data_IF_636564824355
#
_entry.id   IF_636564824355
#
_cell.length_a   1.000
_cell.length_b   1.000
_cell.length_c   1.000
_cell.angle_alpha   90.00
_cell.angle_beta   90.00
_cell.angle_gamma   90.00
#
_symmetry.space_group_name_H-M   'P 1'
#
loop_
_entity.id
_entity.type
_entity.pdbx_description
1 polymer ?
2 non-polymer ?
3 non-polymer ?
4 non-polymer ?
5 non-polymer ?
6 water ?
#
# COMPACT_ATOMS: atom_id res chain seq x y z
N UNK A 6 -1.54 -17.27 -13.73
CA UNK A 6 -2.90 -17.59 -13.33
C UNK A 6 -3.25 -16.93 -11.98
N UNK A 7 -2.59 -17.36 -10.88
CA UNK A 7 -2.84 -16.81 -9.54
C UNK A 7 -1.88 -15.62 -9.29
N UNK A 8 -2.33 -14.63 -8.49
CA UNK A 8 -1.56 -13.44 -8.18
C UNK A 8 -1.61 -13.11 -6.70
N UNK A 9 -0.44 -12.92 -6.10
CA UNK A 9 -0.33 -12.63 -4.68
C UNK A 9 -0.52 -11.14 -4.40
N UNK A 10 -1.11 -10.84 -3.23
CA UNK A 10 -1.30 -9.50 -2.71
C UNK A 10 -0.74 -9.45 -1.33
N UNK A 11 -0.39 -8.26 -0.89
CA UNK A 11 0.01 -8.01 0.48
C UNK A 11 -0.83 -6.88 0.95
N UNK A 12 -1.54 -7.10 2.06
CA UNK A 12 -2.41 -6.07 2.60
C UNK A 12 -2.50 -6.16 4.09
N UNK A 13 -2.68 -5.02 4.77
CA UNK A 13 -2.91 -5.08 6.19
C UNK A 13 -4.31 -5.66 6.41
N UNK A 14 -4.47 -6.40 7.53
CA UNK A 14 -5.72 -7.07 7.79
C UNK A 14 -5.97 -7.21 9.26
N UNK A 15 -7.25 -7.37 9.61
CA UNK A 15 -7.64 -7.67 10.98
C UNK A 15 -7.99 -9.17 11.06
N UNK A 16 -7.49 -9.85 12.10
CA UNK A 16 -7.88 -11.24 12.40
C UNK A 16 -9.17 -11.18 13.22
N UNK A 17 -10.21 -11.94 12.86
CA UNK A 17 -11.44 -11.86 13.65
C UNK A 17 -12.33 -13.05 13.39
N UNK A 18 -13.30 -13.25 14.25
CA UNK A 18 -14.30 -14.29 14.07
C UNK A 18 -15.42 -13.80 13.18
N UNK A 19 -15.89 -14.69 12.31
CA UNK A 19 -17.13 -14.46 11.57
C UNK A 19 -18.32 -14.67 12.53
N UNK A 20 -19.55 -14.50 12.03
CA UNK A 20 -20.75 -14.71 12.85
C UNK A 20 -20.93 -16.16 13.30
N UNK A 21 -20.26 -17.11 12.62
CA UNK A 21 -20.32 -18.53 12.94
C UNK A 21 -19.00 -19.04 13.53
N UNK A 23 -15.80 -18.79 12.70
CA UNK A 23 -14.67 -19.19 11.88
C UNK A 23 -13.68 -18.05 11.98
N UNK A 24 -12.37 -18.35 12.12
CA UNK A 24 -11.40 -17.26 12.14
C UNK A 24 -11.06 -16.87 10.72
N UNK A 25 -11.30 -15.61 10.40
CA UNK A 25 -11.01 -15.02 9.08
C UNK A 25 -10.05 -13.88 9.21
N UNK A 26 -9.50 -13.47 8.06
CA UNK A 26 -8.73 -12.24 8.01
C UNK A 26 -9.52 -11.28 7.12
N UNK A 27 -9.56 -10.01 7.54
CA UNK A 27 -10.31 -8.95 6.86
C UNK A 27 -9.31 -7.95 6.32
N UNK A 28 -8.84 -8.14 5.06
CA UNK A 28 -7.81 -7.24 4.53
C UNK A 28 -8.38 -5.93 4.05
N UNK A 29 -7.59 -4.85 4.21
CA UNK A 29 -8.01 -3.56 3.65
C UNK A 29 -8.12 -3.69 2.11
N UNK A 30 -9.24 -3.27 1.55
CA UNK A 30 -9.45 -3.32 0.09
C UNK A 30 -9.72 -4.69 -0.51
N UNK A 31 -9.96 -5.73 0.32
CA UNK A 31 -10.22 -7.06 -0.19
C UNK A 31 -11.38 -7.70 0.54
N UNK A 32 -11.83 -8.83 0.04
CA UNK A 32 -12.86 -9.62 0.68
C UNK A 32 -12.34 -10.34 1.90
N UNK A 33 -13.24 -10.81 2.79
CA UNK A 33 -12.78 -11.64 3.93
C UNK A 33 -12.21 -12.96 3.41
N UNK A 34 -11.17 -13.45 4.11
CA UNK A 34 -10.48 -14.67 3.73
C UNK A 34 -10.40 -15.66 4.84
N UNK A 35 -10.51 -16.95 4.48
CA UNK A 35 -10.22 -18.03 5.40
C UNK A 35 -8.84 -18.57 5.04
N UNK A 36 -7.89 -18.41 5.96
CA UNK A 36 -6.54 -18.94 5.82
C UNK A 36 -6.37 -19.94 6.97
N UNK A 37 -6.44 -21.26 6.66
CA UNK A 37 -6.42 -22.30 7.70
C UNK A 37 -5.18 -22.24 8.58
N UNK A 38 -4.00 -21.96 7.99
CA UNK A 38 -2.77 -21.87 8.80
C UNK A 38 -2.87 -20.73 9.84
N UNK A 39 -3.41 -19.56 9.46
CA UNK A 39 -3.56 -18.47 10.41
C UNK A 39 -4.60 -18.81 11.46
N UNK A 40 -5.71 -19.47 11.07
CA UNK A 40 -6.78 -19.80 12.01
C UNK A 40 -6.31 -20.77 13.10
N UNK A 41 -5.21 -21.49 12.85
CA UNK A 41 -4.72 -22.47 13.82
C UNK A 41 -3.40 -22.03 14.45
N UNK A 42 -3.02 -20.76 14.29
CA UNK A 42 -1.72 -20.31 14.78
C UNK A 42 -1.88 -19.55 16.09
N UNK A 43 -1.29 -20.04 17.21
CA UNK A 43 -1.48 -19.36 18.51
C UNK A 43 -0.79 -18.01 18.63
N UNK A 44 -0.08 -17.57 17.57
CA UNK A 44 0.52 -16.21 17.57
C UNK A 44 -0.61 -15.16 17.53
N UNK A 45 -1.78 -15.52 16.98
CA UNK A 45 -2.84 -14.54 16.73
C UNK A 45 -4.06 -14.67 17.60
N UNK A 46 -4.74 -13.52 17.79
CA UNK A 46 -6.03 -13.55 18.43
C UNK A 46 -6.91 -12.50 17.77
N UNK A 47 -8.23 -12.73 17.88
CA UNK A 47 -9.20 -11.83 17.26
C UNK A 47 -8.93 -10.39 17.73
N UNK A 48 -8.95 -9.49 16.78
CA UNK A 48 -8.67 -8.07 17.00
C UNK A 48 -7.27 -7.66 16.60
N UNK A 49 -6.38 -8.63 16.40
CA UNK A 49 -5.02 -8.30 15.97
C UNK A 49 -5.00 -7.79 14.56
N UNK A 50 -4.04 -6.92 14.28
CA UNK A 50 -3.76 -6.44 12.93
C UNK A 50 -2.48 -7.05 12.47
N UNK A 51 -2.41 -7.42 11.19
CA UNK A 51 -1.21 -8.03 10.63
C UNK A 51 -1.01 -7.51 9.23
N UNK A 52 0.20 -7.69 8.69
CA UNK A 52 0.45 -7.53 7.27
C UNK A 52 0.36 -8.93 6.69
N UNK A 53 -0.64 -9.18 5.85
CA UNK A 53 -0.81 -10.52 5.30
C UNK A 53 -0.44 -10.58 3.85
N UNK A 54 0.14 -11.72 3.44
CA UNK A 54 0.40 -11.96 2.03
C UNK A 54 -0.43 -13.17 1.66
N UNK A 55 -1.25 -13.04 0.60
CA UNK A 55 -2.15 -14.14 0.30
C UNK A 55 -2.43 -14.28 -1.18
N UNK A 56 -2.96 -15.44 -1.54
CA UNK A 56 -3.39 -15.77 -2.89
C UNK A 56 -4.70 -16.54 -2.82
N UNK A 57 -5.63 -16.21 -3.73
CA UNK A 57 -6.92 -16.88 -3.84
C UNK A 57 -6.94 -17.64 -5.16
N UNK A 58 -7.32 -18.94 -5.11
CA UNK A 58 -7.55 -19.76 -6.31
C UNK A 58 -9.04 -19.70 -6.56
N UNK A 59 -9.47 -18.83 -7.47
CA UNK A 59 -10.89 -18.63 -7.77
C UNK A 59 -11.55 -19.87 -8.39
N UNK A 60 -10.75 -20.79 -8.94
CA UNK A 60 -11.27 -21.99 -9.62
C UNK A 60 -11.33 -23.24 -8.71
N UNK A 61 -10.93 -23.14 -7.43
CA UNK A 61 -10.90 -24.33 -6.55
C UNK A 61 -12.29 -24.78 -6.13
N UNK A 62 -12.42 -26.08 -5.74
CA UNK A 62 -13.67 -26.64 -5.22
C UNK A 62 -14.08 -25.92 -3.92
N UNK A 63 -13.08 -25.53 -3.09
CA UNK A 63 -13.31 -24.81 -1.83
C UNK A 63 -13.92 -23.43 -2.06
N UNK A 64 -13.67 -22.82 -3.23
CA UNK A 64 -14.20 -21.48 -3.55
C UNK A 64 -15.41 -21.52 -4.50
N UNK A 65 -15.91 -22.72 -4.84
CA UNK A 65 -17.09 -22.87 -5.71
C UNK A 65 -18.33 -22.21 -5.10
N UNK A 66 -18.43 -22.18 -3.75
CA UNK A 66 -19.58 -21.60 -3.03
C UNK A 66 -19.17 -20.39 -2.21
N UNK A 67 -18.13 -19.65 -2.63
CA UNK A 67 -17.63 -18.48 -1.90
C UNK A 67 -18.73 -17.45 -1.60
N UNK A 68 -19.64 -17.21 -2.57
CA UNK A 68 -20.74 -16.24 -2.39
C UNK A 68 -21.62 -16.61 -1.17
N UNK A 69 -21.92 -17.90 -0.99
CA UNK A 69 -22.75 -18.30 0.14
C UNK A 69 -21.89 -18.45 1.40
N UNK A 70 -20.61 -18.85 1.28
CA UNK A 70 -19.73 -18.96 2.44
C UNK A 70 -19.45 -17.62 3.13
N UNK A 71 -19.33 -16.56 2.34
CA UNK A 71 -19.03 -15.21 2.85
C UNK A 71 -17.54 -14.89 2.97
N UNK A 72 -16.71 -15.76 2.38
CA UNK A 72 -15.25 -15.57 2.35
C UNK A 72 -14.67 -16.37 1.20
N UNK A 73 -13.42 -16.03 0.83
CA UNK A 73 -12.65 -16.84 -0.07
C UNK A 73 -11.65 -17.64 0.76
N UNK A 74 -11.42 -18.90 0.39
CA UNK A 74 -10.36 -19.69 1.00
C UNK A 74 -9.07 -19.22 0.33
N UNK A 75 -8.06 -18.89 1.12
CA UNK A 75 -6.80 -18.39 0.57
C UNK A 75 -5.64 -19.09 1.22
N UNK A 76 -4.49 -18.99 0.58
CA UNK A 76 -3.27 -19.49 1.21
C UNK A 76 -2.38 -18.29 1.41
N UNK A 77 -1.56 -18.37 2.42
CA UNK A 77 -0.64 -17.28 2.68
C UNK A 77 -0.13 -17.31 4.09
N UNK A 78 0.39 -16.17 4.51
CA UNK A 78 1.00 -16.05 5.82
C UNK A 78 0.89 -14.61 6.25
N UNK A 79 1.22 -14.36 7.50
CA UNK A 79 1.10 -13.01 7.98
C UNK A 79 2.27 -12.67 8.89
N UNK A 80 2.48 -11.37 9.08
CA UNK A 80 3.49 -10.90 10.02
C UNK A 80 3.07 -11.18 11.45
N UNK A 81 3.94 -10.85 12.41
CA UNK A 81 3.56 -10.85 13.81
C UNK A 81 2.51 -9.76 14.01
N UNK A 82 1.62 -9.83 15.00
CA UNK A 82 0.63 -8.75 15.19
C UNK A 82 1.30 -7.40 15.42
N UNK A 83 0.66 -6.36 14.91
CA UNK A 83 1.16 -5.01 15.14
C UNK A 83 0.98 -4.64 16.59
N UNK A 84 1.88 -3.77 17.10
CA UNK A 84 1.71 -3.23 18.44
C UNK A 84 0.40 -2.40 18.48
N UNK A 85 -0.34 -2.51 19.58
CA UNK A 85 -1.66 -1.92 19.76
C UNK A 85 -1.65 -0.72 20.69
N UNK A 86 -2.32 0.35 20.26
CA UNK A 86 -2.44 1.56 21.07
C UNK A 86 -3.86 2.01 21.16
N UNK A 87 -4.18 2.72 22.23
CA UNK A 87 -5.49 3.35 22.35
C UNK A 87 -5.49 4.64 21.56
N UNK A 88 -6.69 5.17 21.30
CA UNK A 88 -6.79 6.49 20.71
C UNK A 88 -7.19 7.38 21.86
N UNK A 89 -6.27 8.28 22.23
CA UNK A 89 -6.42 9.17 23.38
C UNK A 89 -7.18 10.44 23.03
N UNK A 90 -8.11 10.86 23.88
CA UNK A 90 -8.87 12.07 23.65
C UNK A 90 -8.36 13.21 24.54
N UNK A 91 -7.10 13.12 24.95
CA UNK A 91 -6.45 14.15 25.78
C UNK A 91 -5.41 14.85 24.92
N UNK A 92 -5.75 15.99 24.30
CA UNK A 92 -4.77 16.66 23.41
C UNK A 92 -3.56 17.18 24.18
N UNK A 93 -2.40 17.12 23.51
CA UNK A 93 -1.12 17.54 24.06
C UNK A 93 -0.71 18.89 23.52
N UNK A 94 0.16 19.60 24.23
CA UNK A 94 0.66 20.88 23.73
C UNK A 94 2.02 20.65 22.99
N UNK A 95 2.69 21.74 22.59
CA UNK A 95 3.94 21.69 21.83
C UNK A 95 5.16 21.26 22.65
N UNK A 97 7.95 19.10 24.16
CA UNK A 97 8.45 17.78 23.78
C UNK A 97 8.27 16.79 24.94
N UNK A 98 7.90 15.56 24.59
CA UNK A 98 7.78 14.47 25.53
C UNK A 98 9.16 13.97 25.87
N UNK A 99 9.31 13.27 27.01
CA UNK A 99 10.61 12.68 27.31
C UNK A 99 10.95 11.66 26.21
N UNK A 100 12.19 11.72 25.68
CA UNK A 100 12.70 10.81 24.66
C UNK A 100 11.87 10.90 23.35
N UNK A 101 11.23 12.05 23.10
CA UNK A 101 10.43 12.20 21.90
C UNK A 101 11.27 12.08 20.63
N UNK A 102 10.66 11.49 19.59
CA UNK A 102 11.28 11.35 18.27
C UNK A 102 10.55 12.17 17.23
N UNK A 103 11.29 12.71 16.28
CA UNK A 103 10.67 13.36 15.12
C UNK A 103 10.27 12.28 14.13
N UNK A 104 9.21 12.54 13.38
CA UNK A 104 8.74 11.61 12.36
C UNK A 104 8.88 12.25 10.97
N UNK A 105 8.79 11.42 9.93
CA UNK A 105 8.91 11.89 8.55
C UNK A 105 7.73 11.40 7.67
N UNK A 106 6.68 10.91 8.29
CA UNK A 106 5.50 10.40 7.60
C UNK A 106 4.60 9.72 8.60
N UNK A 107 3.30 9.61 8.27
CA UNK A 107 2.31 8.96 9.14
C UNK A 107 1.02 8.59 8.37
N UNK A 108 1.18 7.92 7.23
CA UNK A 108 -0.01 7.53 6.48
C UNK A 108 -0.86 6.54 7.25
N UNK A 109 -2.20 6.57 7.06
CA UNK A 109 -3.06 5.67 7.84
C UNK A 109 -4.34 5.39 7.12
N UNK A 110 -5.03 4.37 7.62
CA UNK A 110 -6.36 4.02 7.12
C UNK A 110 -7.13 3.34 8.21
N UNK A 111 -8.45 3.48 8.18
CA UNK A 111 -9.32 2.77 9.10
C UNK A 111 -9.71 1.45 8.47
N UNK A 112 -9.43 0.37 9.20
CA UNK A 112 -9.81 -0.99 8.78
C UNK A 112 -11.01 -1.45 9.56
N UNK A 113 -11.88 -2.23 8.90
CA UNK A 113 -13.09 -2.81 9.48
C UNK A 113 -13.07 -4.31 9.46
N UNK A 114 -13.64 -4.95 10.48
CA UNK A 114 -13.83 -6.39 10.49
C UNK A 114 -15.24 -6.66 11.01
N UNK A 115 -15.57 -7.90 11.26
CA UNK A 115 -16.89 -8.19 11.75
C UNK A 115 -17.15 -7.50 13.11
N UNK A 116 -16.16 -7.55 14.03
CA UNK A 116 -16.33 -7.08 15.40
C UNK A 116 -15.44 -5.91 15.80
N UNK A 117 -14.48 -5.53 14.98
CA UNK A 117 -13.51 -4.51 15.37
C UNK A 117 -13.27 -3.48 14.31
N UNK A 118 -12.76 -2.32 14.76
CA UNK A 118 -12.24 -1.27 13.88
C UNK A 118 -10.86 -0.89 14.38
N UNK A 119 -9.90 -0.77 13.47
CA UNK A 119 -8.55 -0.32 13.85
C UNK A 119 -8.01 0.63 12.85
N UNK A 120 -7.34 1.68 13.32
CA UNK A 120 -6.59 2.53 12.41
C UNK A 120 -5.20 1.89 12.28
N UNK A 121 -4.78 1.56 11.09
CA UNK A 121 -3.40 1.14 10.88
C UNK A 121 -2.65 2.41 10.49
N UNK A 122 -1.57 2.71 11.20
CA UNK A 122 -0.82 3.92 10.87
C UNK A 122 0.64 3.53 10.69
N UNK A 123 1.30 4.16 9.73
CA UNK A 123 2.68 3.81 9.43
C UNK A 123 3.61 5.02 9.73
N UNK A 124 3.99 5.21 11.00
CA UNK A 124 4.98 6.25 11.30
C UNK A 124 6.27 5.91 10.59
N UNK A 125 6.91 6.94 10.00
CA UNK A 125 8.16 6.79 9.27
C UNK A 125 9.19 7.66 9.96
N UNK A 126 10.47 7.24 9.89
CA UNK A 126 11.56 7.96 10.51
C UNK A 126 12.69 8.18 9.54
N UNK A 127 13.31 9.36 9.61
CA UNK A 127 14.51 9.68 8.81
C UNK A 127 15.55 8.59 9.06
N UNK A 128 15.80 8.28 10.34
CA UNK A 128 16.73 7.22 10.71
C UNK A 128 16.34 6.61 12.03
N UNK A 129 16.63 5.31 12.15
CA UNK A 129 16.51 4.56 13.40
C UNK A 129 17.73 3.67 13.51
N UNK A 130 17.94 3.09 14.69
CA UNK A 130 18.97 2.10 14.83
C UNK A 130 18.35 0.72 14.70
N UNK A 131 19.16 -0.30 14.38
CA UNK A 131 18.68 -1.68 14.33
C UNK A 131 18.21 -2.06 15.74
N UNK A 132 17.04 -2.69 15.88
CA UNK A 132 16.44 -3.13 17.14
C UNK A 132 16.00 -1.96 18.05
N UNK A 133 15.91 -0.74 17.48
CA UNK A 133 15.32 0.38 18.22
C UNK A 133 13.85 0.05 18.46
N UNK A 134 13.31 0.43 19.62
CA UNK A 134 11.90 0.22 19.89
C UNK A 134 11.30 1.53 20.33
N UNK A 135 10.11 1.83 19.79
CA UNK A 135 9.38 3.04 20.12
C UNK A 135 8.04 2.71 20.69
N UNK A 136 7.45 3.66 21.42
CA UNK A 136 6.05 3.60 21.81
C UNK A 136 5.41 4.88 21.31
N UNK A 137 4.09 4.86 21.22
CA UNK A 137 3.37 5.93 20.58
C UNK A 137 2.19 6.42 21.35
N UNK A 138 1.77 7.62 20.99
CA UNK A 138 0.55 8.20 21.50
C UNK A 138 -0.19 8.80 20.30
N UNK A 140 -3.49 10.93 19.58
CA UNK A 140 -4.44 11.70 20.33
C UNK A 140 -5.26 12.58 19.43
N UNK A 142 -8.28 16.17 19.75
CA UNK A 142 -9.16 17.04 20.47
C UNK A 142 -10.57 16.74 20.00
N UNK A 143 -11.39 16.07 20.85
CA UNK A 143 -12.80 15.74 20.55
C UNK A 143 -13.71 17.00 20.42
N UNK A 144 -13.23 18.18 20.83
CA UNK A 144 -14.00 19.43 20.73
C UNK A 144 -13.67 20.20 19.44
N UNK A 145 -12.70 19.70 18.64
CA UNK A 145 -12.26 20.34 17.40
C UNK A 145 -13.36 20.42 16.38
N UNK A 146 -13.36 21.50 15.62
CA UNK A 146 -14.25 21.61 14.49
C UNK A 146 -13.43 21.20 13.28
N UNK A 147 -13.95 20.34 12.37
CA UNK A 147 -13.14 19.96 11.21
C UNK A 147 -12.96 21.16 10.28
N UNK A 148 -11.97 21.12 9.40
CA UNK A 148 -11.69 22.26 8.54
C UNK A 148 -11.41 21.84 7.11
N UNK A 149 -11.42 22.81 6.18
CA UNK A 149 -11.11 22.52 4.79
C UNK A 149 -9.59 22.38 4.64
N UNK A 150 -9.15 21.28 4.00
CA UNK A 150 -7.74 20.95 3.76
C UNK A 150 -7.59 20.57 2.29
N UNK A 151 -6.76 21.31 1.53
CA UNK A 151 -6.47 21.09 0.11
C UNK A 151 -7.73 20.77 -0.75
N UNK A 152 -8.78 21.56 -0.59
CA UNK A 152 -10.02 21.38 -1.35
C UNK A 152 -11.00 20.36 -0.80
N UNK A 153 -10.63 19.62 0.27
CA UNK A 153 -11.52 18.65 0.90
C UNK A 153 -12.13 19.31 2.11
N UNK A 154 -13.46 19.27 2.21
CA UNK A 154 -14.10 19.90 3.36
C UNK A 154 -14.19 18.94 4.56
N UNK A 155 -14.33 19.53 5.75
CA UNK A 155 -14.59 18.87 7.03
C UNK A 155 -13.56 17.76 7.32
N UNK A 156 -12.27 18.14 7.30
CA UNK A 156 -11.21 17.18 7.62
C UNK A 156 -10.85 17.30 9.11
N UNK A 157 -10.83 16.17 9.83
CA UNK A 157 -10.44 16.11 11.23
C UNK A 157 -8.96 15.84 11.31
N UNK A 158 -8.33 16.31 12.37
CA UNK A 158 -6.88 16.06 12.51
C UNK A 158 -6.60 15.28 13.79
N UNK A 159 -5.91 14.15 13.61
CA UNK A 159 -5.41 13.32 14.72
C UNK A 159 -3.92 13.64 14.84
N UNK A 160 -3.32 13.33 15.99
CA UNK A 160 -1.91 13.59 16.17
C UNK A 160 -1.17 12.33 16.60
N UNK A 161 -0.03 12.05 15.94
CA UNK A 161 0.78 10.88 16.30
C UNK A 161 2.13 11.36 16.78
N UNK A 162 2.50 10.95 18.01
CA UNK A 162 3.79 11.25 18.57
C UNK A 162 4.45 9.97 19.05
N UNK A 163 5.77 9.97 19.09
CA UNK A 163 6.56 8.78 19.44
C UNK A 163 7.59 9.08 20.50
N UNK A 164 7.86 8.07 21.33
CA UNK A 164 8.94 8.11 22.32
C UNK A 164 9.85 6.93 22.10
N UNK A 165 11.17 7.14 22.20
CA UNK A 165 12.10 6.02 22.09
C UNK A 165 12.06 5.23 23.41
N UNK A 166 11.90 3.89 23.32
CA UNK A 166 11.88 3.07 24.53
C UNK A 166 13.15 2.21 24.65
N UNK A 167 13.73 1.78 23.52
CA UNK A 167 15.00 1.01 23.49
C UNK A 167 15.88 1.62 22.43
N UNK A 168 17.16 1.88 22.75
CA UNK A 168 18.12 2.55 21.89
C UNK A 168 18.44 1.80 20.61
N UNK A 169 18.62 0.48 20.70
CA UNK A 169 19.03 -0.28 19.54
C UNK A 169 20.53 -0.18 19.31
N UNK A 170 20.99 -0.65 18.13
CA UNK A 170 22.43 -0.68 17.81
C UNK A 170 22.70 -0.46 16.32
N UNK A 171 23.98 -0.35 15.94
CA UNK A 171 24.38 -0.21 14.54
C UNK A 171 24.00 -1.47 13.73
N UNK A 172 23.67 -1.37 12.42
CA UNK A 172 23.71 -0.18 11.57
C UNK A 172 22.43 0.67 11.64
N UNK A 173 22.53 1.90 11.12
CA UNK A 173 21.42 2.83 10.98
C UNK A 173 20.57 2.41 9.78
N UNK A 174 19.23 2.52 9.95
CA UNK A 174 18.25 2.26 8.91
C UNK A 174 17.62 3.58 8.54
N UNK A 175 17.62 3.92 7.24
CA UNK A 175 17.00 5.15 6.76
C UNK A 175 15.58 4.94 6.31
N UNK A 176 14.71 5.97 6.48
CA UNK A 176 13.30 5.94 6.06
C UNK A 176 12.61 4.69 6.58
N UNK A 177 12.83 4.41 7.86
CA UNK A 177 12.29 3.23 8.50
C UNK A 177 10.84 3.40 8.80
N UNK A 179 7.34 1.83 10.87
CA UNK A 179 6.92 1.05 12.05
C UNK A 179 5.39 0.97 12.12
N UNK A 180 4.78 0.11 11.30
CA UNK A 180 3.31 0.00 11.31
C UNK A 180 2.77 -0.37 12.69
N UNK A 181 1.74 0.35 13.12
CA UNK A 181 1.08 0.10 14.41
C UNK A 181 -0.45 0.11 14.23
N UNK A 182 -1.17 -0.43 15.23
CA UNK A 182 -2.62 -0.47 15.20
C UNK A 182 -3.17 0.37 16.32
N UNK A 183 -4.14 1.21 16.03
CA UNK A 183 -4.77 2.09 17.03
C UNK A 183 -6.25 1.73 17.10
N UNK A 184 -6.80 1.68 18.32
CA UNK A 184 -8.23 1.42 18.46
C UNK A 184 -9.05 2.43 17.63
N UNK A 185 -9.99 1.93 16.81
CA UNK A 185 -10.80 2.82 15.98
C UNK A 185 -12.28 2.84 16.29
N UNK A 186 -12.74 2.00 17.22
CA UNK A 186 -14.18 1.87 17.47
C UNK A 186 -14.85 3.11 18.01
N UNK A 187 -14.26 3.75 19.05
CA UNK A 187 -14.94 4.93 19.60
C UNK A 187 -14.76 6.14 18.68
N UNK A 188 -13.63 6.20 17.94
CA UNK A 188 -13.46 7.30 16.98
C UNK A 188 -14.52 7.19 15.91
N UNK A 189 -14.75 5.98 15.40
CA UNK A 189 -15.77 5.81 14.37
C UNK A 189 -17.13 6.25 14.86
N UNK A 190 -17.55 5.78 16.05
CA UNK A 190 -18.88 6.11 16.56
C UNK A 190 -19.02 7.61 16.77
N UNK A 192 -17.21 10.20 15.27
CA UNK A 192 -17.22 10.95 14.00
C UNK A 192 -18.43 10.60 13.15
N UNK A 193 -18.95 9.37 13.22
CA UNK A 193 -20.17 9.03 12.49
C UNK A 193 -21.33 9.90 13.00
N UNK A 194 -21.42 10.07 14.32
CA UNK A 194 -22.47 10.87 14.93
C UNK A 194 -22.40 12.31 14.49
N UNK A 195 -21.18 12.91 14.52
CA UNK A 195 -20.98 14.31 14.11
C UNK A 195 -21.20 14.52 12.61
N UNK A 196 -20.64 13.64 11.77
CA UNK A 196 -20.74 13.83 10.33
C UNK A 196 -22.12 13.46 9.78
N UNK A 197 -22.82 12.45 10.34
CA UNK A 197 -24.18 12.15 9.85
C UNK A 197 -25.12 13.32 10.19
N UNK A 198 -24.92 13.96 11.38
CA UNK A 198 -25.71 15.13 11.78
C UNK A 198 -25.48 16.32 10.83
N UNK A 199 -24.26 16.40 10.23
CA UNK A 199 -23.86 17.44 9.28
C UNK A 199 -24.33 17.09 7.84
N UNK A 200 -25.04 15.96 7.70
CA UNK A 200 -25.57 15.50 6.41
C UNK A 200 -24.54 14.87 5.50
N UNK A 201 -23.49 14.27 6.10
CA UNK A 201 -22.41 13.64 5.32
C UNK A 201 -22.44 12.15 5.41
N UNK A 202 -21.89 11.48 4.38
CA UNK A 202 -21.87 10.01 4.24
C UNK A 202 -20.48 9.42 4.49
N UNK A 203 -19.48 10.29 4.67
CA UNK A 203 -18.10 9.88 4.88
C UNK A 203 -17.48 10.70 5.98
N UNK A 204 -16.31 10.25 6.44
CA UNK A 204 -15.46 10.98 7.36
C UNK A 204 -14.11 11.15 6.69
N UNK A 205 -13.53 12.34 6.80
CA UNK A 205 -12.20 12.64 6.28
C UNK A 205 -11.30 13.01 7.44
N UNK A 206 -10.10 12.46 7.48
CA UNK A 206 -9.18 12.83 8.55
C UNK A 206 -7.74 12.80 8.05
N UNK A 207 -6.86 13.40 8.83
CA UNK A 207 -5.43 13.32 8.54
C UNK A 207 -4.70 13.17 9.86
N UNK A 208 -3.42 12.79 9.80
CA UNK A 208 -2.60 12.61 10.99
C UNK A 208 -1.46 13.59 10.94
N UNK A 209 -1.32 14.43 12.00
CA UNK A 209 -0.21 15.34 12.10
C UNK A 209 0.88 14.71 12.99
N UNK A 210 2.12 15.09 12.75
CA UNK A 210 3.22 14.53 13.49
C UNK A 210 4.35 15.54 13.61
N UNK A 211 5.24 15.42 14.61
CA UNK A 211 6.34 16.41 14.73
C UNK A 211 7.36 16.24 13.61
N UNK A 212 7.71 17.36 12.97
CA UNK A 212 8.66 17.38 11.86
C UNK A 212 10.00 17.96 12.31
N UNK A 213 9.99 19.02 13.13
CA UNK A 213 11.24 19.59 13.64
C UNK A 213 11.07 19.99 15.09
N UNK A 214 12.16 20.03 15.83
CA UNK A 214 12.18 20.59 17.19
C UNK A 214 12.65 22.04 17.14
N UNK A 215 12.46 22.74 18.26
CA UNK A 215 13.07 24.07 18.42
C UNK A 215 14.60 23.84 18.66
N UNK A 216 15.39 24.91 18.82
CA UNK A 216 16.85 24.82 18.95
C UNK A 216 17.36 23.87 20.04
N UNK A 217 16.69 23.81 21.21
CA UNK A 217 17.20 22.95 22.30
C UNK A 217 16.36 21.69 22.51
N UNK A 218 15.51 21.33 21.52
CA UNK A 218 14.67 20.14 21.53
C UNK A 218 13.71 20.07 22.77
N UNK A 219 13.23 21.23 23.25
CA UNK A 219 12.27 21.23 24.36
C UNK A 219 10.82 21.36 23.85
N UNK A 220 10.64 21.77 22.57
CA UNK A 220 9.31 21.94 21.98
C UNK A 220 9.31 21.48 20.54
N UNK A 221 8.12 21.15 20.03
CA UNK A 221 7.95 20.87 18.62
C UNK A 221 7.83 22.20 17.91
N UNK A 222 8.68 22.44 16.89
CA UNK A 222 8.65 23.71 16.14
C UNK A 222 7.73 23.64 14.93
N UNK A 223 7.81 22.55 14.14
CA UNK A 223 6.95 22.41 12.96
C UNK A 223 6.34 21.02 12.92
N UNK A 224 5.24 20.91 12.20
CA UNK A 224 4.49 19.65 12.07
C UNK A 224 4.33 19.27 10.62
N UNK A 225 4.29 17.96 10.40
CA UNK A 225 3.98 17.38 9.10
C UNK A 225 2.58 16.82 9.15
N UNK A 226 2.00 16.55 7.98
CA UNK A 226 0.64 16.02 7.90
C UNK A 226 0.58 14.92 6.87
N UNK A 227 -0.13 13.87 7.20
CA UNK A 227 -0.38 12.80 6.24
C UNK A 227 -1.31 13.28 5.15
N UNK A 228 -1.47 12.46 4.11
CA UNK A 228 -2.52 12.67 3.15
C UNK A 228 -3.86 12.47 3.85
N UNK A 229 -4.93 12.96 3.24
CA UNK A 229 -6.25 12.75 3.80
C UNK A 229 -6.68 11.27 3.60
N UNK A 230 -7.25 10.69 4.65
CA UNK A 230 -7.78 9.34 4.64
C UNK A 230 -9.28 9.42 4.83
N UNK A 231 -10.03 8.53 4.22
CA UNK A 231 -11.50 8.63 4.33
C UNK A 231 -12.12 7.29 4.58
N UNK A 232 -13.27 7.31 5.23
CA UNK A 232 -14.03 6.08 5.41
C UNK A 232 -15.51 6.37 5.35
N UNK A 233 -16.28 5.37 4.93
CA UNK A 233 -17.72 5.52 4.85
C UNK A 233 -18.35 5.35 6.23
N UNK A 234 -19.44 6.10 6.47
CA UNK A 234 -20.22 5.97 7.72
C UNK A 234 -21.65 5.48 7.39
N UNK A 235 -21.85 4.97 6.16
CA UNK A 235 -23.10 4.35 5.75
C UNK A 235 -23.06 2.89 6.18
N UNK A 236 -24.16 2.37 6.64
CA UNK A 236 -24.23 0.96 7.05
C UNK A 236 -25.45 0.34 6.39
N UNK A 237 -25.51 -1.00 6.34
CA UNK A 237 -26.59 -1.78 5.69
C UNK A 237 -27.99 -1.41 6.19
N UNK B 9 -15.12 -1.37 1.11
CA UNK B 9 -14.75 -0.96 -0.26
C UNK B 9 -13.61 -1.83 -0.82
N UNK B 10 -13.83 -2.41 -2.02
CA UNK B 10 -12.80 -3.22 -2.72
C UNK B 10 -12.00 -2.31 -3.63
N UNK B 11 -10.67 -2.41 -3.57
CA UNK B 11 -9.81 -1.51 -4.34
C UNK B 11 -8.55 -2.19 -4.80
N UNK B 12 -8.08 -1.83 -6.01
CA UNK B 12 -6.87 -2.45 -6.48
C UNK B 12 -6.35 -1.76 -7.69
N UNK B 13 -5.02 -1.82 -7.93
CA UNK B 13 -4.53 -1.42 -9.24
C UNK B 13 -4.99 -2.46 -10.24
N UNK B 14 -5.18 -2.01 -11.48
CA UNK B 14 -5.73 -2.88 -12.52
C UNK B 14 -5.26 -2.46 -13.87
N UNK B 15 -5.29 -3.41 -14.82
CA UNK B 15 -5.03 -3.11 -16.23
C UNK B 15 -6.37 -3.12 -16.98
N UNK B 16 -6.57 -2.15 -17.88
CA UNK B 16 -7.74 -2.11 -18.78
C UNK B 16 -7.34 -2.86 -20.04
N UNK B 17 -8.15 -3.82 -20.51
CA UNK B 17 -7.73 -4.54 -21.72
C UNK B 17 -8.90 -5.27 -22.35
N UNK B 18 -8.73 -5.70 -23.59
CA UNK B 18 -9.72 -6.50 -24.30
C UNK B 18 -9.58 -7.96 -23.98
N UNK B 19 -10.70 -8.61 -23.75
CA UNK B 19 -10.76 -10.07 -23.64
C UNK B 19 -10.59 -10.68 -25.04
N UNK B 20 -10.62 -12.03 -25.13
CA UNK B 20 -10.51 -12.73 -26.42
C UNK B 20 -11.69 -12.44 -27.38
N UNK B 21 -12.81 -11.94 -26.83
CA UNK B 21 -13.96 -11.61 -27.66
C UNK B 21 -14.15 -10.07 -27.74
N UNK B 23 -14.36 -7.74 -25.45
CA UNK B 23 -15.09 -7.09 -24.36
C UNK B 23 -14.01 -6.38 -23.54
N UNK B 24 -14.24 -5.11 -23.14
CA UNK B 24 -13.24 -4.44 -22.29
C UNK B 24 -13.45 -4.86 -20.87
N UNK B 25 -12.39 -5.43 -20.27
CA UNK B 25 -12.41 -5.84 -18.86
C UNK B 25 -11.34 -5.08 -18.11
N UNK B 26 -11.43 -5.12 -16.79
CA UNK B 26 -10.35 -4.62 -15.96
C UNK B 26 -9.81 -5.82 -15.21
N UNK B 27 -8.50 -5.84 -15.08
CA UNK B 27 -7.78 -6.99 -14.52
C UNK B 27 -7.09 -6.52 -13.27
N UNK B 28 -7.77 -6.63 -12.11
CA UNK B 28 -7.17 -6.12 -10.87
C UNK B 28 -6.18 -7.10 -10.30
N UNK B 29 -5.12 -6.56 -9.68
CA UNK B 29 -4.13 -7.43 -9.04
C UNK B 29 -4.79 -8.30 -7.97
N UNK B 30 -4.63 -9.61 -8.11
CA UNK B 30 -5.14 -10.56 -7.12
C UNK B 30 -6.61 -10.85 -7.16
N UNK B 31 -7.32 -10.34 -8.20
CA UNK B 31 -8.76 -10.54 -8.40
C UNK B 31 -9.04 -11.26 -9.69
N UNK B 32 -10.26 -11.76 -9.81
CA UNK B 32 -10.76 -12.30 -11.05
C UNK B 32 -11.02 -11.09 -12.00
N UNK B 33 -10.98 -11.25 -13.33
CA UNK B 33 -11.27 -10.11 -14.21
C UNK B 33 -12.71 -9.62 -13.99
N UNK B 34 -12.90 -8.32 -14.21
CA UNK B 34 -14.19 -7.67 -14.03
C UNK B 34 -14.66 -6.95 -15.26
N UNK B 35 -15.96 -7.03 -15.51
CA UNK B 35 -16.57 -6.24 -16.56
C UNK B 35 -17.25 -5.06 -15.87
N UNK B 36 -16.77 -3.85 -16.17
CA UNK B 36 -17.35 -2.61 -15.66
C UNK B 36 -17.81 -1.81 -16.87
N UNK B 37 -19.12 -1.83 -17.14
CA UNK B 37 -19.65 -1.19 -18.35
C UNK B 37 -19.25 0.29 -18.43
N UNK B 38 -19.27 1.03 -17.30
CA UNK B 38 -18.98 2.47 -17.37
C UNK B 38 -17.52 2.71 -17.81
N UNK B 39 -16.58 1.87 -17.35
CA UNK B 39 -15.18 1.98 -17.79
C UNK B 39 -15.05 1.57 -19.26
N UNK B 40 -15.76 0.52 -19.68
CA UNK B 40 -15.67 0.05 -21.07
C UNK B 40 -16.11 1.12 -22.06
N UNK B 41 -16.97 2.07 -21.62
CA UNK B 41 -17.51 3.11 -22.50
C UNK B 41 -16.91 4.49 -22.22
N UNK B 42 -15.81 4.57 -21.45
CA UNK B 42 -15.20 5.84 -21.08
C UNK B 42 -14.04 6.16 -22.00
N UNK B 43 -14.13 7.28 -22.75
CA UNK B 43 -13.05 7.62 -23.69
C UNK B 43 -11.71 8.03 -23.06
N UNK B 44 -11.64 8.07 -21.72
CA UNK B 44 -10.38 8.37 -21.02
C UNK B 44 -9.38 7.22 -21.17
N UNK B 45 -9.90 5.99 -21.36
CA UNK B 45 -9.05 4.81 -21.30
C UNK B 45 -8.72 4.16 -22.62
N UNK B 46 -7.56 3.48 -22.61
CA UNK B 46 -7.07 2.71 -23.73
C UNK B 46 -6.63 1.34 -23.24
N UNK B 47 -6.78 0.32 -24.08
CA UNK B 47 -6.26 -1.01 -23.71
C UNK B 47 -4.76 -0.88 -23.37
N UNK B 48 -4.38 -1.49 -22.27
CA UNK B 48 -3.01 -1.44 -21.78
C UNK B 48 -2.80 -0.44 -20.65
N UNK B 49 -3.77 0.45 -20.41
CA UNK B 49 -3.66 1.42 -19.32
C UNK B 49 -3.71 0.75 -17.97
N UNK B 50 -3.03 1.32 -16.99
CA UNK B 50 -3.11 0.91 -15.60
C UNK B 50 -3.84 1.98 -14.85
N UNK B 51 -4.70 1.56 -13.92
CA UNK B 51 -5.50 2.50 -13.13
C UNK B 51 -5.57 1.99 -11.70
N UNK B 52 -5.98 2.86 -10.78
CA UNK B 52 -6.38 2.44 -9.45
C UNK B 52 -7.91 2.38 -9.49
N UNK B 53 -8.47 1.19 -9.31
CA UNK B 53 -9.93 1.01 -9.40
C UNK B 53 -10.59 0.68 -8.07
N UNK B 54 -11.87 1.07 -7.93
CA UNK B 54 -12.74 0.77 -6.79
C UNK B 54 -13.93 0.07 -7.37
N UNK B 55 -14.39 -1.02 -6.78
CA UNK B 55 -15.50 -1.71 -7.37
C UNK B 55 -16.29 -2.55 -6.39
N UNK B 56 -17.47 -3.02 -6.84
CA UNK B 56 -18.33 -3.92 -6.08
C UNK B 56 -18.91 -4.95 -7.03
N UNK B 57 -19.08 -6.18 -6.55
CA UNK B 57 -19.66 -7.28 -7.34
C UNK B 57 -20.92 -7.76 -6.65
N UNK B 58 -22.03 -7.93 -7.42
CA UNK B 58 -23.29 -8.53 -6.94
C UNK B 58 -23.21 -9.99 -7.34
N UNK B 59 -22.78 -10.85 -6.42
CA UNK B 59 -22.62 -12.28 -6.72
C UNK B 59 -23.92 -13.02 -6.98
N UNK B 60 -25.05 -12.43 -6.60
CA UNK B 60 -26.38 -13.05 -6.76
C UNK B 60 -27.09 -12.64 -8.06
N UNK B 61 -26.47 -11.79 -8.90
CA UNK B 61 -27.12 -11.35 -10.14
C UNK B 61 -27.18 -12.47 -11.21
N UNK B 62 -28.15 -12.36 -12.15
CA UNK B 62 -28.28 -13.30 -13.26
C UNK B 62 -27.04 -13.22 -14.16
N UNK B 63 -26.44 -12.02 -14.29
CA UNK B 63 -25.23 -11.75 -15.07
C UNK B 63 -24.03 -12.51 -14.52
N UNK B 64 -24.02 -12.78 -13.20
CA UNK B 64 -22.90 -13.46 -12.55
C UNK B 64 -23.16 -14.94 -12.25
N UNK B 65 -24.31 -15.48 -12.70
CA UNK B 65 -24.65 -16.90 -12.50
C UNK B 65 -23.64 -17.81 -13.22
N UNK B 66 -23.11 -17.35 -14.38
CA UNK B 66 -22.15 -18.10 -15.18
C UNK B 66 -20.79 -17.42 -15.21
N UNK B 67 -20.38 -16.76 -14.12
CA UNK B 67 -19.09 -16.08 -14.05
C UNK B 67 -17.89 -16.99 -14.35
N UNK B 68 -17.91 -18.24 -13.87
CA UNK B 68 -16.83 -19.20 -14.13
C UNK B 68 -16.65 -19.46 -15.63
N UNK B 69 -17.76 -19.61 -16.39
CA UNK B 69 -17.68 -19.83 -17.82
C UNK B 69 -17.48 -18.51 -18.58
N UNK B 70 -18.00 -17.38 -18.06
CA UNK B 70 -17.83 -16.06 -18.70
C UNK B 70 -16.40 -15.60 -18.69
N UNK B 71 -15.68 -15.91 -17.62
CA UNK B 71 -14.30 -15.52 -17.42
C UNK B 71 -14.15 -14.17 -16.75
N UNK B 72 -15.24 -13.65 -16.19
CA UNK B 72 -15.27 -12.38 -15.48
C UNK B 72 -16.48 -12.27 -14.59
N UNK B 73 -16.42 -11.34 -13.61
CA UNK B 73 -17.60 -10.93 -12.84
C UNK B 73 -18.03 -9.57 -13.37
N UNK B 74 -19.36 -9.37 -13.47
CA UNK B 74 -19.88 -8.05 -13.79
C UNK B 74 -19.80 -7.23 -12.49
N UNK B 75 -19.23 -6.03 -12.56
CA UNK B 75 -19.06 -5.18 -11.40
C UNK B 75 -19.46 -3.76 -11.70
N UNK B 76 -19.66 -2.96 -10.65
CA UNK B 76 -19.84 -1.54 -10.80
C UNK B 76 -18.68 -0.88 -10.13
N UNK B 77 -18.29 0.27 -10.60
CA UNK B 77 -17.13 0.93 -10.00
C UNK B 77 -16.60 2.06 -10.81
N UNK B 78 -15.42 2.53 -10.42
CA UNK B 78 -14.79 3.68 -11.04
C UNK B 78 -13.30 3.53 -10.97
N UNK B 79 -12.59 4.35 -11.71
CA UNK B 79 -11.14 4.25 -11.71
C UNK B 79 -10.52 5.60 -11.82
N UNK B 80 -9.26 5.67 -11.42
CA UNK B 80 -8.45 6.87 -11.58
C UNK B 80 -8.13 7.14 -13.02
N UNK B 81 -7.46 8.27 -13.28
CA UNK B 81 -6.87 8.52 -14.58
C UNK B 81 -5.77 7.48 -14.82
N UNK B 82 -5.41 7.14 -16.06
CA UNK B 82 -4.32 6.17 -16.25
C UNK B 82 -3.00 6.63 -15.66
N UNK B 83 -2.23 5.66 -15.16
CA UNK B 83 -0.88 6.00 -14.67
C UNK B 83 0.04 6.36 -15.83
N UNK B 84 1.05 7.21 -15.53
CA UNK B 84 2.08 7.52 -16.53
C UNK B 84 2.83 6.24 -16.87
N UNK B 85 3.16 6.08 -18.14
CA UNK B 85 3.74 4.90 -18.72
C UNK B 85 5.22 5.07 -19.05
N UNK B 86 6.00 4.04 -18.72
CA UNK B 86 7.43 4.00 -19.00
C UNK B 86 7.84 2.66 -19.52
N UNK B 87 8.96 2.63 -20.25
CA UNK B 87 9.50 1.37 -20.71
C UNK B 87 10.44 0.79 -19.67
N UNK B 88 10.81 -0.47 -19.83
CA UNK B 88 11.81 -1.10 -18.98
C UNK B 88 13.08 -1.21 -19.84
N UNK B 89 14.11 -0.46 -19.44
CA UNK B 89 15.35 -0.34 -20.17
C UNK B 89 16.36 -1.45 -19.83
N UNK B 90 17.08 -1.94 -20.84
CA UNK B 90 18.09 -2.97 -20.62
C UNK B 90 19.50 -2.41 -20.78
N UNK B 91 19.61 -1.09 -20.76
CA UNK B 91 20.91 -0.38 -20.77
C UNK B 91 21.11 0.28 -19.43
N UNK B 92 21.54 -0.44 -18.36
CA UNK B 92 21.67 0.23 -17.05
C UNK B 92 22.68 1.36 -17.08
N UNK B 93 22.37 2.36 -16.29
CA UNK B 93 23.18 3.55 -16.15
C UNK B 93 24.25 3.34 -15.10
N UNK B 94 25.38 4.04 -15.24
CA UNK B 94 26.41 3.94 -14.20
C UNK B 94 25.99 4.83 -12.98
N UNK B 95 26.83 4.93 -11.94
CA UNK B 95 26.49 5.69 -10.74
C UNK B 95 26.51 7.22 -10.91
N UNK B 97 25.34 10.84 -11.34
CA UNK B 97 24.04 11.46 -11.16
C UNK B 97 23.52 12.05 -12.47
N UNK B 98 22.24 11.87 -12.73
CA UNK B 98 21.57 12.41 -13.90
C UNK B 98 21.28 13.88 -13.65
N UNK B 99 21.07 14.65 -14.74
CA UNK B 99 20.66 16.04 -14.57
C UNK B 99 19.32 16.05 -13.82
N UNK B 100 19.20 16.92 -12.80
CA UNK B 100 17.98 17.09 -12.00
C UNK B 100 17.55 15.76 -11.33
N UNK B 101 18.52 14.89 -11.02
CA UNK B 101 18.17 13.60 -10.40
C UNK B 101 17.63 13.79 -8.98
N UNK B 102 16.66 12.93 -8.61
CA UNK B 102 16.05 12.97 -7.27
C UNK B 102 16.42 11.76 -6.47
N UNK B 103 16.51 11.93 -5.14
CA UNK B 103 16.67 10.82 -4.23
C UNK B 103 15.29 10.29 -3.86
N UNK B 104 15.15 8.97 -3.71
CA UNK B 104 13.85 8.35 -3.37
C UNK B 104 13.88 7.77 -1.98
N UNK B 105 12.69 7.45 -1.46
CA UNK B 105 12.55 6.89 -0.12
C UNK B 105 11.76 5.57 -0.14
N UNK B 106 11.47 5.04 -1.31
CA UNK B 106 10.70 3.81 -1.45
C UNK B 106 10.41 3.51 -2.91
N UNK B 107 10.02 2.23 -3.22
CA UNK B 107 9.79 1.77 -4.58
C UNK B 107 9.01 0.45 -4.60
N UNK B 108 7.97 0.33 -3.78
CA UNK B 108 7.22 -0.93 -3.78
C UNK B 108 6.59 -1.19 -5.15
N UNK B 109 6.47 -2.46 -5.55
CA UNK B 109 5.94 -2.71 -6.89
C UNK B 109 5.33 -4.09 -6.99
N UNK B 110 4.60 -4.32 -8.09
CA UNK B 110 4.05 -5.63 -8.41
C UNK B 110 3.86 -5.75 -9.88
N UNK B 111 3.97 -6.97 -10.39
CA UNK B 111 3.69 -7.25 -11.80
C UNK B 111 2.24 -7.65 -11.94
N UNK B 112 1.53 -6.93 -12.80
CA UNK B 112 0.11 -7.16 -13.10
C UNK B 112 -0.02 -7.82 -14.46
N UNK B 113 -1.02 -8.70 -14.59
CA UNK B 113 -1.29 -9.45 -15.82
C UNK B 113 -2.63 -9.18 -16.37
N UNK B 114 -2.73 -9.12 -17.70
CA UNK B 114 -4.04 -9.03 -18.34
C UNK B 114 -4.05 -10.01 -19.52
N UNK B 115 -5.10 -9.98 -20.34
CA UNK B 115 -5.13 -10.89 -21.46
C UNK B 115 -3.95 -10.67 -22.43
N UNK B 116 -3.62 -9.40 -22.74
CA UNK B 116 -2.62 -9.05 -23.74
C UNK B 116 -1.39 -8.33 -23.21
N UNK B 117 -1.40 -7.91 -21.94
CA UNK B 117 -0.32 -7.09 -21.41
C UNK B 117 0.17 -7.53 -20.08
N UNK B 118 1.38 -7.07 -19.76
CA UNK B 118 1.97 -7.18 -18.43
C UNK B 118 2.53 -5.83 -18.10
N UNK B 119 2.25 -5.36 -16.85
CA UNK B 119 2.79 -4.06 -16.43
C UNK B 119 3.24 -4.14 -15.02
N UNK B 120 4.39 -3.55 -14.72
CA UNK B 120 4.84 -3.40 -13.35
C UNK B 120 4.24 -2.10 -12.85
N UNK B 121 3.48 -2.13 -11.78
CA UNK B 121 3.02 -0.91 -11.12
C UNK B 121 4.04 -0.66 -10.04
N UNK B 122 4.69 0.52 -10.05
CA UNK B 122 5.68 0.81 -9.02
C UNK B 122 5.31 2.14 -8.39
N UNK B 123 5.59 2.23 -7.10
CA UNK B 123 5.22 3.41 -6.31
C UNK B 123 6.47 4.09 -5.75
N UNK B 124 7.17 4.89 -6.58
CA UNK B 124 8.29 5.66 -6.02
C UNK B 124 7.76 6.63 -4.96
N UNK B 125 8.51 6.77 -3.86
CA UNK B 125 8.14 7.70 -2.82
C UNK B 125 9.31 8.67 -2.62
N UNK B 126 8.97 9.84 -2.06
CA UNK B 126 9.95 10.92 -1.84
C UNK B 126 9.78 11.51 -0.48
N UNK B 127 10.87 11.83 0.20
CA UNK B 127 10.73 12.47 1.52
C UNK B 127 10.02 13.83 1.39
N UNK B 128 10.24 14.54 0.30
CA UNK B 128 9.57 15.79 0.04
C UNK B 128 9.52 16.09 -1.43
N UNK B 129 8.46 16.77 -1.83
CA UNK B 129 8.24 17.30 -3.18
C UNK B 129 7.60 18.65 -3.06
N UNK B 130 7.57 19.41 -4.16
CA UNK B 130 6.82 20.66 -4.15
C UNK B 130 5.43 20.41 -4.75
N UNK B 131 4.48 21.31 -4.50
CA UNK B 131 3.13 21.22 -5.07
C UNK B 131 3.28 21.42 -6.57
N UNK B 132 2.63 20.58 -7.39
CA UNK B 132 2.68 20.58 -8.86
C UNK B 132 4.05 20.17 -9.44
N UNK B 133 4.95 19.59 -8.61
CA UNK B 133 6.20 19.03 -9.13
C UNK B 133 5.85 17.87 -10.08
N UNK B 134 6.61 17.69 -11.17
CA UNK B 134 6.41 16.57 -12.08
C UNK B 134 7.74 15.90 -12.28
N UNK B 135 7.73 14.57 -12.33
CA UNK B 135 8.97 13.80 -12.54
C UNK B 135 8.91 12.95 -13.77
N UNK B 136 10.08 12.52 -14.23
CA UNK B 136 10.19 11.45 -15.24
C UNK B 136 11.05 10.37 -14.62
N UNK B 137 10.94 9.15 -15.14
CA UNK B 137 11.60 8.01 -14.56
C UNK B 137 12.30 7.17 -15.60
N UNK B 138 13.25 6.39 -15.11
CA UNK B 138 13.94 5.37 -15.88
C UNK B 138 14.00 4.11 -15.00
N UNK B 140 15.43 0.22 -15.03
CA UNK B 140 16.34 -0.61 -15.80
C UNK B 140 16.58 -1.95 -15.15
N UNK B 142 19.54 -5.17 -15.42
CA UNK B 142 20.81 -5.67 -15.93
C UNK B 142 20.55 -7.11 -16.34
N UNK B 143 20.40 -7.36 -17.63
CA UNK B 143 20.06 -8.69 -18.14
C UNK B 143 21.16 -9.76 -17.86
N UNK B 144 22.37 -9.34 -17.43
CA UNK B 144 23.47 -10.28 -17.13
C UNK B 144 23.54 -10.65 -15.64
N UNK B 145 22.70 -10.03 -14.79
CA UNK B 145 22.77 -10.29 -13.35
C UNK B 145 22.38 -11.72 -12.98
N UNK B 146 22.98 -12.22 -11.90
CA UNK B 146 22.60 -13.49 -11.33
C UNK B 146 21.77 -13.16 -10.11
N UNK B 147 20.60 -13.79 -9.90
CA UNK B 147 19.81 -13.46 -8.71
C UNK B 147 20.51 -13.93 -7.45
N UNK B 148 20.13 -13.40 -6.28
CA UNK B 148 20.81 -13.75 -5.03
C UNK B 148 19.82 -13.93 -3.89
N UNK B 149 20.29 -14.52 -2.76
CA UNK B 149 19.41 -14.67 -1.61
C UNK B 149 19.27 -13.32 -0.91
N UNK B 150 18.03 -12.92 -0.60
CA UNK B 150 17.71 -11.65 0.08
C UNK B 150 16.71 -11.96 1.17
N UNK B 151 17.06 -11.64 2.45
CA UNK B 151 16.23 -11.85 3.65
C UNK B 151 15.49 -13.21 3.70
N UNK B 152 16.22 -14.28 3.42
CA UNK B 152 15.66 -15.64 3.46
C UNK B 152 14.95 -16.10 2.21
N UNK B 153 14.78 -15.21 1.20
CA UNK B 153 14.16 -15.59 -0.07
C UNK B 153 15.28 -15.87 -1.06
N UNK B 154 15.23 -17.02 -1.72
CA UNK B 154 16.28 -17.34 -2.69
C UNK B 154 15.97 -16.75 -4.06
N UNK B 155 17.02 -16.56 -4.85
CA UNK B 155 16.99 -16.14 -6.24
C UNK B 155 16.16 -14.87 -6.46
N UNK B 156 16.54 -13.80 -5.79
CA UNK B 156 15.87 -12.49 -5.94
C UNK B 156 16.65 -11.65 -6.96
N UNK B 157 15.92 -11.10 -7.98
CA UNK B 157 16.50 -10.20 -8.97
C UNK B 157 16.35 -8.77 -8.50
N UNK B 158 17.20 -7.88 -8.97
CA UNK B 158 17.10 -6.48 -8.56
C UNK B 158 16.98 -5.59 -9.80
N UNK B 159 15.93 -4.76 -9.82
CA UNK B 159 15.70 -3.75 -10.86
C UNK B 159 16.12 -2.42 -10.28
N UNK B 160 16.34 -1.40 -11.13
CA UNK B 160 16.76 -0.11 -10.63
C UNK B 160 15.81 0.98 -11.13
N UNK B 161 15.31 1.80 -10.21
CA UNK B 161 14.43 2.94 -10.55
C UNK B 161 15.12 4.24 -10.22
N UNK B 162 15.21 5.15 -11.19
CA UNK B 162 15.76 6.48 -10.99
C UNK B 162 14.77 7.52 -11.50
N UNK B 163 14.83 8.72 -10.91
CA UNK B 163 13.91 9.80 -11.24
C UNK B 163 14.62 11.10 -11.52
N UNK B 164 14.04 11.90 -12.43
CA UNK B 164 14.52 13.26 -12.70
C UNK B 164 13.37 14.22 -12.51
N UNK B 165 13.66 15.40 -11.98
CA UNK B 165 12.61 16.40 -11.87
C UNK B 165 12.38 17.00 -13.27
N UNK B 166 11.12 17.02 -13.73
CA UNK B 166 10.74 17.57 -15.05
C UNK B 166 10.18 18.99 -14.90
N UNK B 167 9.38 19.23 -13.84
CA UNK B 167 8.79 20.54 -13.50
C UNK B 167 9.03 20.80 -12.02
N UNK B 168 9.57 21.97 -11.68
CA UNK B 168 9.96 22.38 -10.33
C UNK B 168 8.78 22.36 -9.34
N UNK B 169 7.64 22.87 -9.75
CA UNK B 169 6.49 23.01 -8.87
C UNK B 169 6.65 24.26 -8.02
N UNK B 170 5.84 24.39 -6.96
CA UNK B 170 5.85 25.58 -6.09
C UNK B 170 5.49 25.23 -4.64
N UNK B 171 5.57 26.23 -3.74
CA UNK B 171 5.20 26.09 -2.34
C UNK B 171 3.69 25.78 -2.22
N UNK B 172 3.23 24.99 -1.23
CA UNK B 172 3.99 24.42 -0.11
C UNK B 172 4.67 23.08 -0.43
N UNK B 173 5.59 22.68 0.44
CA UNK B 173 6.27 21.38 0.39
C UNK B 173 5.31 20.32 0.87
N UNK B 174 5.32 19.17 0.17
CA UNK B 174 4.54 17.98 0.51
C UNK B 174 5.51 16.93 1.06
N UNK B 175 5.26 16.44 2.28
CA UNK B 175 6.12 15.45 2.91
C UNK B 175 5.63 14.02 2.64
N UNK B 176 6.57 13.11 2.36
CA UNK B 176 6.27 11.67 2.17
C UNK B 176 5.25 11.48 1.04
N UNK B 177 5.67 11.89 -0.17
CA UNK B 177 4.82 11.85 -1.36
C UNK B 177 5.02 10.58 -2.17
N UNK B 179 4.19 8.52 -6.12
CA UNK B 179 3.89 8.79 -7.52
C UNK B 179 3.74 7.46 -8.29
N UNK B 180 2.58 6.77 -8.16
CA UNK B 180 2.41 5.48 -8.87
C UNK B 180 2.57 5.63 -10.38
N UNK B 181 3.38 4.75 -10.98
CA UNK B 181 3.63 4.73 -12.42
C UNK B 181 3.51 3.29 -12.94
N UNK B 182 3.41 3.15 -14.27
CA UNK B 182 3.28 1.83 -14.90
C UNK B 182 4.45 1.60 -15.83
N UNK B 183 5.12 0.48 -15.69
CA UNK B 183 6.27 0.17 -16.52
C UNK B 183 5.97 -1.07 -17.37
N UNK B 184 6.40 -1.09 -18.63
CA UNK B 184 6.22 -2.26 -19.48
C UNK B 184 6.83 -3.51 -18.82
N UNK B 185 6.06 -4.59 -18.73
CA UNK B 185 6.56 -5.81 -18.10
C UNK B 185 6.67 -7.03 -19.00
N UNK B 186 6.25 -6.94 -20.27
CA UNK B 186 6.20 -8.11 -21.14
C UNK B 186 7.53 -8.77 -21.43
N UNK B 187 8.55 -7.96 -21.82
CA UNK B 187 9.82 -8.59 -22.14
C UNK B 187 10.58 -9.02 -20.86
N UNK B 188 10.38 -8.31 -19.74
CA UNK B 188 11.01 -8.73 -18.49
C UNK B 188 10.45 -10.06 -18.06
N UNK B 189 9.11 -10.20 -18.16
CA UNK B 189 8.49 -11.47 -17.79
C UNK B 189 9.08 -12.60 -18.62
N UNK B 190 9.17 -12.44 -19.94
CA UNK B 190 9.68 -13.52 -20.78
C UNK B 190 11.12 -13.87 -20.40
N UNK B 192 12.78 -13.36 -17.36
CA UNK B 192 12.90 -14.00 -16.04
C UNK B 192 12.21 -15.36 -16.00
N UNK B 193 11.11 -15.53 -16.75
CA UNK B 193 10.45 -16.85 -16.84
C UNK B 193 11.44 -17.88 -17.41
N UNK B 194 12.14 -17.49 -18.47
CA UNK B 194 13.11 -18.39 -19.11
C UNK B 194 14.21 -18.81 -18.15
N UNK B 195 14.77 -17.85 -17.40
CA UNK B 195 15.86 -18.13 -16.47
C UNK B 195 15.38 -18.95 -15.26
N UNK B 196 14.24 -18.56 -14.67
CA UNK B 196 13.76 -19.24 -13.46
C UNK B 196 13.15 -20.61 -13.74
N UNK B 197 12.49 -20.81 -14.90
CA UNK B 197 11.95 -22.14 -15.20
C UNK B 197 13.11 -23.12 -15.40
N UNK B 198 14.22 -22.64 -16.03
CA UNK B 198 15.42 -23.48 -16.22
C UNK B 198 16.05 -23.87 -14.87
N UNK B 199 15.91 -23.03 -13.84
CA UNK B 199 16.41 -23.22 -12.49
C UNK B 199 15.46 -24.05 -11.62
N UNK B 200 14.37 -24.53 -12.22
CA UNK B 200 13.39 -25.39 -11.56
C UNK B 200 12.40 -24.66 -10.67
N UNK B 201 12.19 -23.36 -10.93
CA UNK B 201 11.28 -22.55 -10.13
C UNK B 201 9.96 -22.26 -10.84
N UNK B 202 8.88 -22.04 -10.05
CA UNK B 202 7.53 -21.75 -10.57
C UNK B 202 7.15 -20.29 -10.36
N UNK B 203 8.05 -19.52 -9.71
CA UNK B 203 7.82 -18.10 -9.43
C UNK B 203 9.09 -17.31 -9.73
N UNK B 204 8.94 -15.98 -9.77
CA UNK B 204 10.05 -15.02 -9.88
C UNK B 204 9.93 -14.11 -8.69
N UNK B 205 11.07 -13.82 -8.06
CA UNK B 205 11.15 -12.87 -6.95
C UNK B 205 12.04 -11.71 -7.37
N UNK B 206 11.59 -10.50 -7.09
CA UNK B 206 12.44 -9.35 -7.44
C UNK B 206 12.25 -8.23 -6.43
N UNK B 207 13.13 -7.24 -6.51
CA UNK B 207 13.03 -6.02 -5.73
C UNK B 207 13.52 -4.86 -6.58
N UNK B 208 13.21 -3.64 -6.15
CA UNK B 208 13.64 -2.45 -6.87
C UNK B 208 14.59 -1.63 -5.99
N UNK B 209 15.76 -1.29 -6.52
CA UNK B 209 16.69 -0.42 -5.83
C UNK B 209 16.56 0.98 -6.37
N UNK B 210 16.88 1.98 -5.55
CA UNK B 210 16.73 3.37 -5.96
C UNK B 210 17.79 4.21 -5.25
N UNK B 211 18.13 5.39 -5.79
CA UNK B 211 19.15 6.23 -5.12
C UNK B 211 18.65 6.76 -3.78
N UNK B 212 19.49 6.63 -2.75
CA UNK B 212 19.15 7.04 -1.39
C UNK B 212 19.96 8.28 -1.00
N UNK B 213 21.28 8.30 -1.32
CA UNK B 213 22.09 9.47 -1.04
C UNK B 213 23.01 9.76 -2.20
N UNK B 214 23.41 11.02 -2.34
CA UNK B 214 24.44 11.42 -3.29
C UNK B 214 25.78 11.43 -2.57
N UNK B 215 26.89 11.47 -3.36
CA UNK B 215 28.21 11.68 -2.76
C UNK B 215 28.34 13.16 -2.34
N UNK B 216 29.50 13.56 -1.77
CA UNK B 216 29.65 14.90 -1.20
C UNK B 216 29.38 16.06 -2.16
N UNK B 217 29.70 15.93 -3.47
CA UNK B 217 29.47 17.03 -4.40
C UNK B 217 28.28 16.78 -5.37
N UNK B 218 27.41 15.78 -5.05
CA UNK B 218 26.23 15.38 -5.79
C UNK B 218 26.52 15.03 -7.27
N UNK B 219 27.69 14.43 -7.54
CA UNK B 219 28.01 14.01 -8.90
C UNK B 219 27.70 12.53 -9.10
N UNK B 220 27.58 11.75 -8.03
CA UNK B 220 27.32 10.32 -8.10
C UNK B 220 26.36 9.88 -7.05
N UNK B 221 25.73 8.71 -7.28
CA UNK B 221 24.89 8.09 -6.27
C UNK B 221 25.83 7.39 -5.30
N UNK B 222 25.70 7.67 -3.98
CA UNK B 222 26.58 7.08 -2.96
C UNK B 222 25.98 5.83 -2.34
N UNK B 223 24.67 5.86 -2.03
CA UNK B 223 24.03 4.69 -1.43
C UNK B 223 22.68 4.48 -2.09
N UNK B 224 22.18 3.26 -2.00
CA UNK B 224 20.91 2.85 -2.58
C UNK B 224 19.99 2.31 -1.50
N UNK B 225 18.68 2.48 -1.72
CA UNK B 225 17.62 1.89 -0.92
C UNK B 225 17.02 0.73 -1.72
N UNK B 226 16.29 -0.15 -1.05
CA UNK B 226 15.70 -1.32 -1.69
C UNK B 226 14.29 -1.54 -1.23
N UNK B 227 13.42 -1.88 -2.17
CA UNK B 227 12.05 -2.24 -1.81
C UNK B 227 12.02 -3.61 -1.15
N UNK B 228 10.85 -3.96 -0.64
CA UNK B 228 10.59 -5.33 -0.21
C UNK B 228 10.52 -6.21 -1.45
N UNK B 229 10.54 -7.52 -1.24
CA UNK B 229 10.47 -8.46 -2.34
C UNK B 229 9.04 -8.58 -2.84
N UNK B 230 8.93 -8.67 -4.18
CA UNK B 230 7.67 -8.85 -4.90
C UNK B 230 7.76 -10.15 -5.68
N UNK B 231 6.66 -10.85 -5.85
CA UNK B 231 6.74 -12.14 -6.56
C UNK B 231 5.62 -12.30 -7.55
N UNK B 232 5.89 -13.07 -8.62
CA UNK B 232 4.84 -13.42 -9.58
C UNK B 232 5.02 -14.85 -10.05
N UNK B 233 3.91 -15.45 -10.49
CA UNK B 233 3.92 -16.82 -11.01
C UNK B 233 4.39 -16.86 -12.46
N UNK B 234 5.15 -17.90 -12.83
CA UNK B 234 5.58 -18.07 -14.23
C UNK B 234 4.98 -19.36 -14.82
N UNK B 235 3.95 -19.90 -14.17
CA UNK B 235 3.26 -21.08 -14.68
C UNK B 235 2.32 -20.63 -15.79
N UNK B 236 2.15 -21.49 -16.82
CA UNK B 236 1.30 -21.21 -17.98
#
# INVERSE_FOLDING_TARGET
GDGGGNTQQLSSYAIVDYSSTXRTLIYPLGYYPLYVATIANDPTYRAGDCVLANFTVDFDSADNANASTNGFYVATGAASSPLAKYDLSYSPLDSXALDNELLLSGSESALLFSNNYKRIVVIPTFTSVLTDQKNTYIXSXDSNQEPETVDGTDRVYTLCLRAQKREEGKAPTISNAXDPIAVEGGTLYSXLKGKESAAGKKIVSYRVKYPLTFNADSTKIATWGYSKISQFSIEEATN
GDGGGNTQQLSSYAIVDYSSTXRTLIYPLGYYPLYVATIANDPTYRAGDCVLANFTVDFDSADNANASTNGFYVATGAASSPLAKYDLSYSPLDSXALDNELLLSGSESALLFSNNYKRIVVIPTFTSVLTDQKNTYIXSXDSNQEPETVDGTDRVYTLCLRAQKREEGKAPTISNAXDPIAVEGGTLYSXLKGKESAAGKKIVSYRVKYPLTFNADSTKIATWGYSKISQFSIEEATN
#
